data_IF_349091577782
#
_entry.id   IF_349091577782
#
_cell.length_a   1.000
_cell.length_b   1.000
_cell.length_c   1.000
_cell.angle_alpha   90.00
_cell.angle_beta   90.00
_cell.angle_gamma   90.00
#
_symmetry.space_group_name_H-M   'P 1'
#
loop_
_entity.id
_entity.type
_entity.pdbx_description
1 polymer ?
#
# COMPACT_ATOMS: atom_id res chain seq x y z
N UNK A 1 5.91 -6.77 -38.18
CA UNK A 1 5.81 -5.33 -36.87
C UNK A 1 5.87 -6.02 -35.67
N UNK A 2 7.38 -5.42 -35.36
CA UNK A 2 7.91 -5.64 -34.03
C UNK A 2 7.75 -4.71 -33.33
N UNK A 3 6.78 -4.79 -32.44
CA UNK A 3 6.23 -4.42 -30.90
C UNK A 3 7.44 -4.52 -29.99
N UNK A 4 8.49 -3.78 -30.43
CA UNK A 4 9.98 -3.11 -29.24
C UNK A 4 9.28 -2.74 -27.04
N UNK A 5 10.16 -3.33 -26.60
CA UNK A 5 9.86 -3.11 -25.52
C UNK A 5 9.10 -2.25 -24.69
N UNK A 6 8.29 -2.19 -24.13
CA UNK A 6 7.60 -0.81 -23.16
C UNK A 6 8.41 -0.50 -22.63
N UNK A 7 8.84 0.95 -23.05
CA UNK A 7 9.58 1.59 -21.49
C UNK A 7 9.47 1.70 -20.87
N UNK A 8 9.95 1.23 -19.48
CA UNK A 8 9.14 1.40 -18.41
C UNK A 8 10.54 2.76 -17.65
N UNK A 9 9.36 3.62 -16.95
CA UNK A 9 10.44 4.77 -16.65
C UNK A 9 11.26 4.39 -15.81
N UNK A 10 12.27 4.72 -16.22
CA UNK A 10 14.23 4.74 -15.88
C UNK A 10 13.40 5.18 -14.64
N UNK A 11 13.69 3.98 -13.33
CA UNK A 11 14.12 4.68 -11.83
C UNK A 11 15.52 5.10 -12.11
N UNK A 12 15.20 6.44 -11.38
CA UNK A 12 16.26 7.60 -11.08
C UNK A 12 16.98 7.14 -9.44
N UNK A 13 17.83 6.16 -9.80
CA UNK A 13 18.63 5.20 -8.61
C UNK A 13 19.27 6.22 -7.99
N UNK A 14 19.76 6.86 -8.11
CA UNK A 14 19.94 8.53 -7.37
C UNK A 14 19.32 8.75 -6.20
N UNK A 15 17.73 9.15 -6.53
CA UNK A 15 16.87 9.54 -5.37
C UNK A 15 16.04 9.07 -4.64
N UNK A 16 16.26 7.39 -4.50
CA UNK A 16 15.79 5.81 -3.94
C UNK A 16 16.64 6.12 -2.93
N UNK A 17 18.50 5.61 -3.24
CA UNK A 17 19.29 5.52 -2.59
C UNK A 17 19.69 6.79 -1.54
N UNK A 18 19.31 8.12 -1.92
CA UNK A 18 18.91 8.96 -1.04
C UNK A 18 17.84 9.47 0.24
N UNK A 19 16.22 9.04 -0.32
CA UNK A 19 15.68 8.65 0.80
C UNK A 19 16.09 7.54 2.10
N UNK A 20 16.26 6.53 1.64
CA UNK A 20 16.98 5.59 2.17
C UNK A 20 17.73 5.94 3.35
N UNK A 21 18.84 7.04 3.01
CA UNK A 21 20.32 7.14 3.29
C UNK A 21 19.50 8.59 4.97
N UNK A 22 18.53 9.48 4.27
CA UNK A 22 17.96 10.40 4.90
C UNK A 22 17.21 10.58 5.96
N UNK A 23 16.32 8.43 5.80
CA UNK A 23 14.98 9.01 6.24
C UNK A 23 14.70 8.99 7.48
N UNK A 24 15.77 8.68 8.27
CA UNK A 24 15.20 9.37 10.28
C UNK A 24 15.78 10.96 10.07
N UNK A 25 16.20 11.31 8.73
CA UNK A 25 16.17 12.92 9.04
C UNK A 25 15.11 13.38 8.75
N UNK A 26 14.28 12.89 7.79
CA UNK A 26 13.36 13.33 6.95
C UNK A 26 12.02 13.21 7.88
N UNK A 27 11.90 11.82 8.70
CA UNK A 27 10.99 11.74 9.81
C UNK A 27 10.87 13.08 10.66
N UNK A 28 12.37 13.24 11.25
CA UNK A 28 12.25 14.01 12.16
C UNK A 28 11.58 15.35 11.89
N UNK A 29 12.35 15.95 10.75
CA UNK A 29 11.66 17.20 10.01
C UNK A 29 10.18 17.53 9.57
N UNK A 30 9.37 16.00 9.71
CA UNK A 30 7.76 16.55 9.71
C UNK A 30 7.38 16.11 10.63
N UNK A 31 7.74 15.61 12.13
CA UNK A 31 7.10 15.17 13.29
C UNK A 31 6.57 16.67 13.94
N UNK A 32 5.67 16.22 14.93
CA UNK A 32 5.45 17.70 15.51
C UNK A 32 6.13 17.28 16.96
N UNK A 33 6.22 19.30 17.20
CA UNK A 33 7.33 18.75 18.70
C UNK A 33 6.69 17.95 19.89
N UNK A 34 7.21 17.90 20.72
CA UNK A 34 7.18 16.91 21.71
C UNK A 34 6.90 15.34 21.26
N UNK A 35 6.63 15.36 20.23
CA UNK A 35 7.01 13.61 19.83
C UNK A 35 8.46 13.07 19.29
N UNK A 36 8.79 12.04 20.15
CA UNK A 36 9.66 11.13 19.92
C UNK A 36 10.37 10.47 18.91
N UNK A 37 10.93 10.05 18.86
CA UNK A 37 10.93 9.05 17.62
C UNK A 37 11.17 7.69 17.53
N UNK A 38 10.97 7.51 19.20
CA UNK A 38 10.41 5.43 20.54
C UNK A 38 8.93 5.68 20.08
N UNK A 39 8.50 6.94 19.83
CA UNK A 39 6.74 7.02 19.61
C UNK A 39 6.41 6.79 18.21
N UNK A 40 7.53 6.59 17.07
CA UNK A 40 6.63 6.64 16.14
C UNK A 40 6.65 5.25 15.88
N UNK A 41 5.79 4.79 14.58
CA UNK A 41 5.68 3.90 13.89
C UNK A 41 5.84 4.29 12.79
N UNK A 42 6.42 3.46 11.58
CA UNK A 42 6.36 3.51 10.19
C UNK A 42 5.23 3.08 9.53
N UNK A 43 4.19 3.83 9.07
CA UNK A 43 3.44 2.74 8.22
C UNK A 43 3.47 3.03 6.97
N UNK A 44 3.16 2.12 5.63
CA UNK A 44 3.22 2.31 4.88
C UNK A 44 1.66 2.08 3.81
N UNK A 45 1.36 2.94 2.79
CA UNK A 45 0.00 3.17 2.43
C UNK A 45 0.25 3.07 0.76
N UNK A 46 -0.51 2.10 0.08
CA UNK A 46 -0.53 2.45 -1.10
C UNK A 46 -2.32 1.66 -1.37
N UNK A 47 -2.64 2.37 -2.69
CA UNK A 47 -3.87 1.52 -3.30
C UNK A 47 -3.87 0.21 -4.37
N UNK A 48 -4.75 -0.43 -4.33
CA UNK A 48 -4.68 -1.45 -5.88
C UNK A 48 -5.80 -1.28 -5.99
N UNK A 49 -6.59 -1.10 -7.53
CA UNK A 49 -7.68 -1.31 -8.17
C UNK A 49 -8.08 -2.67 -8.26
N UNK A 50 -9.12 -3.52 -7.75
CA UNK A 50 -9.28 -4.91 -8.37
C UNK A 50 -10.85 -4.26 -9.08
N UNK A 51 -11.00 -5.14 -9.94
CA UNK A 51 -12.80 -5.16 -10.77
C UNK A 51 -12.63 -6.33 -11.97
N UNK A 52 -13.58 -6.12 -12.46
CA UNK A 52 -14.08 -7.06 -13.76
C UNK A 52 -13.15 -7.24 -14.66
N UNK A 53 -12.58 -6.42 -15.13
CA UNK A 53 -11.53 -6.21 -16.26
C UNK A 53 -10.60 -7.07 -15.14
N UNK A 54 -9.98 -8.06 -15.91
CA UNK A 54 -8.93 -8.98 -15.15
C UNK A 54 -8.05 -8.70 -16.06
N UNK A 55 -6.72 -8.74 -15.57
CA UNK A 55 -5.20 -8.64 -16.66
C UNK A 55 -5.34 -10.19 -17.36
N UNK A 56 -4.44 -10.18 -18.64
CA UNK A 56 -4.42 -11.10 -19.29
C UNK A 56 -3.37 -11.96 -18.68
N UNK A 57 -4.01 -12.96 -18.35
CA UNK A 57 -2.90 -14.13 -17.49
C UNK A 57 -2.63 -15.03 -18.88
N UNK A 58 -1.24 -15.58 -18.60
CA UNK A 58 -0.93 -16.94 -19.45
C UNK A 58 -0.99 -17.60 -18.78
N UNK A 59 -1.38 -18.54 -19.19
CA UNK A 59 -1.26 -20.13 -18.73
C UNK A 59 -1.31 -21.22 -19.50
N UNK A 60 -0.80 -22.05 -18.36
CA UNK A 60 -0.34 -23.19 -19.02
C UNK A 60 -1.31 -24.30 -19.91
N UNK A 61 -1.02 -24.89 -20.55
CA UNK A 61 -2.13 -25.83 -21.42
C UNK A 61 -1.53 -26.57 -22.56
N UNK A 62 -1.93 -27.85 -22.32
CA UNK A 62 -1.13 -28.91 -23.33
C UNK A 62 -0.92 -28.55 -25.12
N UNK A 63 0.35 -28.80 -25.31
CA UNK A 63 1.19 -28.76 -26.23
C UNK A 63 -0.36 -28.89 -27.23
N UNK A 64 -1.32 -28.27 -28.18
CA UNK A 64 -1.74 -29.03 -29.65
C UNK A 64 -3.24 -28.21 -28.86
N UNK A 65 -3.21 -27.74 -27.69
CA UNK A 65 -4.59 -27.18 -27.19
C UNK A 65 -4.78 -25.48 -26.87
N UNK A 66 -6.20 -24.87 -27.14
CA UNK A 66 -6.67 -24.13 -27.04
C UNK A 66 -7.10 -23.20 -25.81
N UNK A 67 -6.75 -23.28 -25.14
CA UNK A 67 -7.81 -22.54 -23.67
C UNK A 67 -8.53 -21.40 -23.74
N UNK A 68 -9.50 -21.04 -23.15
CA UNK A 68 -9.99 -19.96 -23.26
C UNK A 68 -10.43 -20.20 -22.28
N UNK A 69 -10.19 -18.46 -21.94
CA UNK A 69 -10.45 -17.57 -20.69
C UNK A 69 -11.85 -16.73 -21.12
N UNK A 70 -12.69 -16.70 -20.12
CA UNK A 70 -13.50 -15.40 -20.21
C UNK A 70 -12.69 -14.27 -19.58
N UNK A 71 -12.78 -12.93 -20.82
CA UNK A 71 -12.30 -11.99 -19.95
C UNK A 71 -13.35 -11.02 -19.85
N UNK A 72 -13.91 -10.93 -18.89
CA UNK A 72 -14.93 -9.98 -18.40
C UNK A 72 -14.55 -8.46 -19.17
N UNK A 73 -15.40 -8.26 -19.81
CA UNK A 73 -15.29 -6.62 -20.24
C UNK A 73 -16.19 -5.68 -19.67
N UNK A 74 -17.04 -6.26 -18.60
CA UNK A 74 -17.61 -5.07 -17.65
C UNK A 74 -16.19 -4.17 -17.01
N UNK A 75 -16.90 -3.37 -16.83
CA UNK A 75 -15.41 -2.09 -16.08
C UNK A 75 -15.99 -1.44 -14.53
N UNK A 76 -16.73 -2.30 -13.72
CA UNK A 76 -16.69 -1.65 -12.21
C UNK A 76 -15.35 -2.25 -11.61
N UNK A 77 -15.15 -1.77 -10.73
CA UNK A 77 -14.08 -1.60 -9.99
C UNK A 77 -13.95 -1.39 -8.68
N UNK A 78 -13.67 -1.49 -7.81
CA UNK A 78 -13.20 -0.66 -6.62
C UNK A 78 -11.88 -0.97 -5.61
N UNK A 79 -11.52 -0.06 -4.96
CA UNK A 79 -10.33 0.09 -4.67
C UNK A 79 -10.07 -0.55 -3.13
N UNK A 80 -8.93 -1.00 -3.21
CA UNK A 80 -8.66 -1.23 -2.04
C UNK A 80 -7.20 -0.12 -1.21
N UNK A 81 -7.75 0.64 -0.05
CA UNK A 81 -6.52 1.38 0.39
C UNK A 81 -6.44 0.54 1.47
N UNK A 82 -4.87 0.58 1.71
CA UNK A 82 -4.04 -0.13 2.18
C UNK A 82 -3.06 0.60 3.54
N UNK A 83 -2.78 0.46 4.64
CA UNK A 83 -1.58 0.71 5.25
C UNK A 83 -1.07 -0.31 6.06
N UNK A 84 0.03 -0.69 6.57
CA UNK A 84 0.73 -1.91 7.02
C UNK A 84 1.59 -1.05 7.86
N UNK A 85 1.67 -1.26 9.26
CA UNK A 85 2.94 -1.43 10.20
C UNK A 85 3.71 -2.35 10.06
N UNK A 86 4.91 -2.53 9.92
CA UNK A 86 5.66 -3.43 10.20
C UNK A 86 6.39 -4.26 11.61
N UNK A 87 6.36 -2.34 12.11
CA UNK A 87 6.93 -2.69 13.72
C UNK A 87 5.60 -3.60 14.99
N UNK A 88 4.62 -3.23 14.13
CA UNK A 88 3.46 -3.60 14.76
C UNK A 88 2.38 -4.69 14.78
N UNK A 89 3.11 -5.28 13.35
CA UNK A 89 2.16 -6.22 12.69
C UNK A 89 1.00 -5.73 12.74
N UNK A 90 0.61 -4.25 12.65
CA UNK A 90 -0.63 -4.12 11.84
C UNK A 90 -1.11 -3.48 10.62
N UNK A 91 -2.35 -4.09 10.28
CA UNK A 91 -2.82 -3.11 9.32
C UNK A 91 -3.82 -2.42 9.14
N UNK A 92 -4.50 -1.29 8.42
CA UNK A 92 -5.78 -0.84 7.88
C UNK A 92 -6.08 -1.08 6.89
N UNK A 93 -6.88 -1.61 6.13
CA UNK A 93 -7.47 -1.43 4.73
C UNK A 93 -9.29 -1.41 4.92
N UNK A 94 -9.63 -0.15 3.81
CA UNK A 94 -10.87 0.20 3.16
C UNK A 94 -11.15 0.11 1.84
N UNK A 95 -12.05 -0.57 1.61
CA UNK A 95 -12.57 -1.11 0.00
C UNK A 95 -13.46 0.06 -0.44
N UNK A 96 -13.06 1.09 -1.32
CA UNK A 96 -13.54 1.91 -1.55
C UNK A 96 -13.71 2.58 -3.42
N UNK A 97 -14.86 3.02 -3.52
CA UNK A 97 -15.34 2.47 -4.99
C UNK A 97 -14.81 3.04 -5.88
N UNK A 98 -14.24 4.45 -5.51
CA UNK A 98 -13.01 5.84 -6.15
C UNK A 98 -11.64 5.69 -5.35
N UNK A 99 -10.52 6.10 -5.98
CA UNK A 99 -9.21 5.87 -5.86
C UNK A 99 -9.96 8.56 -5.71
N UNK A 100 -9.56 8.75 -4.58
CA UNK A 100 -9.98 10.13 -4.67
C UNK A 100 -9.12 10.89 -3.40
N UNK A 101 -9.35 12.12 -3.44
CA UNK A 101 -8.66 13.14 -1.90
C UNK A 101 -9.99 12.53 -1.07
N UNK A 102 -11.41 12.53 -1.07
CA UNK A 102 -12.25 11.76 -0.14
C UNK A 102 -12.36 10.87 0.53
N UNK A 103 -11.86 9.84 -0.46
CA UNK A 103 -11.49 8.10 -0.26
C UNK A 103 -10.22 8.54 0.87
N UNK A 104 -9.28 9.09 0.66
CA UNK A 104 -8.10 9.08 1.02
C UNK A 104 -8.07 9.88 2.50
N UNK A 105 -8.75 10.76 2.91
CA UNK A 105 -9.32 11.37 3.59
C UNK A 105 -9.94 10.26 4.79
N UNK A 106 -10.84 9.39 4.41
CA UNK A 106 -11.71 8.47 4.86
C UNK A 106 -10.57 7.36 5.36
N UNK A 107 -9.76 6.85 4.86
CA UNK A 107 -8.78 6.39 5.20
C UNK A 107 -7.54 6.63 5.90
N UNK A 108 -7.38 7.83 6.27
CA UNK A 108 -6.29 8.64 7.16
C UNK A 108 -7.12 8.85 8.60
N UNK A 109 -8.31 8.59 8.58
CA UNK A 109 -9.20 8.27 9.53
C UNK A 109 -9.41 7.72 10.60
N UNK A 110 -8.92 6.42 9.49
CA UNK A 110 -8.97 5.01 10.00
C UNK A 110 -7.63 4.39 10.55
N UNK A 111 -6.64 5.02 9.76
CA UNK A 111 -5.15 4.77 10.46
C UNK A 111 -5.26 5.58 11.49
N UNK A 112 -5.69 7.01 11.71
CA UNK A 112 -5.38 7.66 13.08
C UNK A 112 -6.18 6.61 13.91
N UNK A 113 -7.47 6.57 14.12
CA UNK A 113 -7.80 5.66 14.77
C UNK A 113 -7.09 4.25 15.53
N UNK A 114 -6.53 3.79 14.53
CA UNK A 114 -5.54 2.44 14.89
C UNK A 114 -4.05 2.62 15.02
N UNK A 115 -4.06 4.02 15.04
CA UNK A 115 -3.06 4.32 15.71
C UNK A 115 -3.01 3.72 17.45
N UNK A 116 -1.97 3.59 17.80
CA UNK A 116 -2.33 2.98 19.52
C UNK A 116 -2.28 4.19 20.50
N UNK A 117 -2.66 4.64 21.73
CA UNK A 117 -2.59 6.10 22.55
C UNK A 117 -1.16 6.09 22.63
N UNK A 118 -0.19 7.30 22.63
CA UNK A 118 0.59 7.82 22.87
C UNK A 118 1.89 7.33 22.11
N UNK A 119 1.40 6.73 20.76
CA UNK A 119 2.21 6.72 19.80
C UNK A 119 1.67 7.66 18.14
N UNK A 120 2.47 7.70 17.30
CA UNK A 120 2.23 9.06 16.25
C UNK A 120 2.99 7.53 14.71
N UNK A 121 1.62 7.78 14.17
CA UNK A 121 2.22 7.12 13.20
C UNK A 121 3.11 8.24 12.08
N UNK A 122 4.08 7.82 11.21
CA UNK A 122 4.62 8.37 10.08
C UNK A 122 3.83 7.57 8.75
N UNK A 123 3.36 8.38 8.05
CA UNK A 123 2.29 7.18 7.16
C UNK A 123 3.19 7.64 5.82
N UNK A 124 3.34 6.78 5.03
CA UNK A 124 4.95 6.43 3.83
C UNK A 124 3.98 6.02 2.47
N UNK A 125 3.95 6.88 2.00
CA UNK A 125 2.79 6.99 0.61
C UNK A 125 3.76 7.55 -0.81
N UNK A 126 3.26 7.69 -1.91
CA UNK A 126 3.59 8.20 -2.99
C UNK A 126 3.16 9.29 -3.50
N UNK A 127 2.85 9.65 -4.42
CA UNK A 127 3.01 11.04 -4.77
C UNK A 127 2.15 11.59 -5.46
N UNK A 128 0.62 10.43 -5.78
CA UNK A 128 -0.66 10.86 -6.35
C UNK A 128 -1.25 11.92 -5.98
N UNK A 129 -2.08 12.97 -6.95
CA UNK A 129 -2.32 14.15 -6.75
C UNK A 129 -3.05 14.05 -5.55
N UNK A 130 -3.98 13.26 -5.25
CA UNK A 130 -4.78 13.06 -3.65
C UNK A 130 -4.08 13.11 -2.66
N UNK A 131 -2.73 12.42 -2.50
CA UNK A 131 -1.74 12.51 -1.30
C UNK A 131 -1.13 13.78 -0.65
N UNK A 132 -0.86 14.68 -2.07
CA UNK A 132 -0.21 15.91 -1.90
C UNK A 132 -1.16 16.67 -1.49
N UNK A 133 -2.25 16.82 -1.45
CA UNK A 133 -3.28 17.89 -1.64
C UNK A 133 -3.31 18.83 0.04
N UNK A 134 -3.79 20.05 -0.28
CA UNK A 134 -3.83 20.45 0.84
C UNK A 134 -5.18 20.13 1.74
N UNK A 135 -6.01 20.00 1.20
CA UNK A 135 -7.38 19.54 0.97
C UNK A 135 -7.31 18.07 2.32
N UNK A 136 -6.36 17.56 2.67
CA UNK A 136 -7.14 16.00 3.18
C UNK A 136 -6.51 16.43 5.05
N UNK A 137 -7.12 16.10 5.77
CA UNK A 137 -6.93 16.35 7.39
C UNK A 137 -6.35 16.57 7.81
N UNK A 138 -5.97 17.19 8.76
CA UNK A 138 -4.55 17.25 9.28
C UNK A 138 -5.08 16.33 10.76
N UNK A 139 -4.36 16.05 11.21
CA UNK A 139 -4.72 14.40 11.92
C UNK A 139 -3.23 14.33 13.74
N UNK A 140 -3.67 14.70 14.69
CA UNK A 140 -2.52 15.18 15.54
C UNK A 140 -1.75 13.99 15.78
N UNK A 141 -2.57 12.53 15.40
CA UNK A 141 -1.32 11.35 15.73
C UNK A 141 -0.96 10.55 14.21
N UNK A 142 -1.25 11.31 13.21
CA UNK A 142 -0.51 11.06 11.95
C UNK A 142 0.26 12.14 11.19
N UNK A 143 1.76 11.79 10.80
CA UNK A 143 2.29 12.97 9.73
C UNK A 143 2.47 11.89 8.19
N UNK A 144 2.83 12.67 7.28
CA UNK A 144 2.91 12.17 5.76
C UNK A 144 4.23 12.35 5.66
N UNK A 145 4.81 11.27 5.05
CA UNK A 145 6.40 11.37 4.26
C UNK A 145 5.84 10.79 3.09
N UNK A 146 6.21 11.62 2.04
CA UNK A 146 6.04 11.02 0.33
C UNK A 146 7.70 10.54 0.01
N UNK A 147 7.09 9.40 0.07
CA UNK A 147 8.01 8.75 -1.42
C UNK A 147 8.62 9.65 -2.60
N UNK A 148 10.21 9.35 -2.83
CA UNK A 148 10.22 9.97 -4.19
C UNK A 148 9.21 9.39 -5.25
N UNK A 149 9.01 10.06 -6.48
CA UNK A 149 8.18 9.97 -8.10
C UNK A 149 8.58 8.83 -8.65
N UNK A 150 8.03 7.89 -8.64
CA UNK A 150 8.39 6.52 -9.70
C UNK A 150 9.20 5.77 -8.60
N UNK A 151 8.71 5.37 -7.46
CA UNK A 151 9.67 4.35 -6.68
C UNK A 151 8.79 3.51 -5.93
N UNK A 152 8.21 2.94 -6.57
CA UNK A 152 7.39 1.51 -6.10
C UNK A 152 8.14 0.68 -5.24
N UNK A 153 9.24 0.05 -5.72
CA UNK A 153 10.09 -0.66 -5.25
C UNK A 153 10.51 -0.28 -3.42
N UNK A 154 10.70 0.99 -2.98
CA UNK A 154 10.68 1.37 -2.00
C UNK A 154 9.41 0.99 -0.81
N UNK A 155 8.29 0.61 -1.87
CA UNK A 155 6.51 0.78 -1.06
C UNK A 155 6.76 -0.78 -0.54
N UNK A 156 6.63 -1.67 0.46
CA UNK A 156 6.68 -2.39 0.61
C UNK A 156 4.77 -2.74 0.45
N UNK A 157 3.86 -2.28 0.21
CA UNK A 157 2.19 -2.36 -0.25
C UNK A 157 2.26 -3.47 -1.41
N UNK A 158 3.48 -3.24 -2.37
CA UNK A 158 3.22 -3.85 -3.31
C UNK A 158 3.53 -5.52 -3.23
N UNK A 159 3.85 -5.73 -2.16
CA UNK A 159 4.26 -6.76 -1.34
C UNK A 159 3.39 -7.63 -1.21
N UNK A 160 2.07 -6.85 -0.42
CA UNK A 160 0.36 -7.21 0.15
C UNK A 160 -0.46 -7.14 -0.86
N UNK A 161 -0.21 -6.66 -1.98
CA UNK A 161 -1.02 -6.63 -3.13
C UNK A 161 -0.78 -8.29 -4.23
N UNK A 162 0.41 -8.38 -3.75
CA UNK A 162 0.78 -9.92 -4.56
C UNK A 162 0.49 -10.91 -3.99
N UNK A 163 0.58 -10.80 -2.38
CA UNK A 163 -0.59 -11.85 -2.00
C UNK A 163 -1.41 -11.61 -1.91
N UNK A 164 -2.47 -11.01 -1.88
CA UNK A 164 -3.80 -10.73 -2.02
C UNK A 164 -4.13 -11.18 -3.53
N UNK A 165 -3.42 -10.86 -4.56
CA UNK A 165 -3.87 -11.63 -6.24
C UNK A 165 -3.68 -12.65 -6.14
N UNK A 166 -2.16 -13.21 -5.82
CA UNK A 166 -1.78 -14.95 -5.81
C UNK A 166 -2.69 -15.71 -5.15
N UNK A 167 -3.60 -15.45 -3.61
CA UNK A 167 -4.18 -16.32 -3.04
C UNK A 167 -5.63 -16.11 -3.39
N UNK A 168 -6.10 -14.77 -3.44
CA UNK A 168 -7.47 -14.67 -3.60
C UNK A 168 -8.37 -13.54 -4.04
N UNK A 169 -7.67 -13.07 -5.08
CA UNK A 169 -8.04 -11.74 -6.03
C UNK A 169 -7.74 -12.05 -7.51
N UNK A 170 -6.42 -13.06 -8.40
CA UNK A 170 -6.21 -12.85 -9.13
C UNK A 170 -7.52 -14.27 -10.09
N UNK A 171 -7.33 -14.21 -11.33
CA UNK A 171 -7.99 -14.71 -12.15
C UNK A 171 -9.57 -15.18 -11.93
N UNK A 172 -10.34 -14.13 -10.94
CA UNK A 172 -12.00 -14.76 -10.69
C UNK A 172 -12.38 -13.64 -11.58
N UNK A 173 -13.60 -14.01 -11.33
CA UNK A 173 -15.06 -13.03 -12.59
C UNK A 173 -15.92 -12.71 -11.14
N UNK A 174 -16.32 -11.53 -11.49
CA UNK A 174 -17.37 -10.88 -10.59
C UNK A 174 -18.45 -10.81 -11.38
N UNK A 175 -19.98 -11.24 -10.75
CA UNK A 175 -20.91 -11.34 -11.45
C UNK A 175 -21.61 -9.81 -10.92
N UNK A 176 -21.20 -9.40 -9.93
CA UNK A 176 -21.61 -7.63 -9.55
C UNK A 176 -20.42 -6.72 -8.78
N UNK A 177 -20.63 -5.59 -8.64
CA UNK A 177 -20.09 -4.73 -7.72
C UNK A 177 -20.33 -5.37 -6.37
N UNK A 178 -20.96 -5.50 -5.60
CA UNK A 178 -21.13 -6.21 -4.47
C UNK A 178 -19.99 -7.88 -4.59
N UNK A 179 -19.70 -8.24 -5.32
CA UNK A 179 -18.81 -9.34 -5.17
C UNK A 179 -17.73 -8.90 -5.17
N UNK A 180 -17.52 -8.46 -5.99
CA UNK A 180 -16.19 -7.19 -6.33
C UNK A 180 -15.40 -7.13 -4.66
N UNK A 181 -16.47 -6.09 -4.25
CA UNK A 181 -16.28 -5.59 -2.73
C UNK A 181 -15.77 -6.45 -1.38
N UNK A 182 -17.10 -7.92 -1.43
CA UNK A 182 -17.01 -8.64 -0.75
C UNK A 182 -15.41 -9.51 -0.89
N UNK A 183 -14.83 -10.17 -2.21
CA UNK A 183 -13.37 -10.29 -2.64
C UNK A 183 -12.82 -9.86 -1.93
N UNK A 184 -12.66 -8.78 -1.76
CA UNK A 184 -11.78 -7.43 -1.54
C UNK A 184 -11.78 -7.50 0.33
N UNK A 185 -12.62 -7.27 0.75
CA UNK A 185 -12.48 -7.46 1.97
C UNK A 185 -11.90 -8.84 2.70
N UNK A 186 -12.98 -10.04 2.03
CA UNK A 186 -12.45 -11.28 2.47
C UNK A 186 -10.58 -11.84 2.30
N UNK A 187 -10.21 -11.16 1.07
CA UNK A 187 -9.04 -11.33 0.65
C UNK A 187 -7.92 -10.82 1.69
N UNK A 188 -8.03 -9.05 2.09
CA UNK A 188 -7.70 -8.10 3.18
C UNK A 188 -7.46 -9.39 4.43
N UNK A 189 -9.01 -9.79 4.94
CA UNK A 189 -9.38 -9.97 6.16
C UNK A 189 -8.24 -10.99 6.63
N UNK A 190 -8.00 -12.11 5.20
CA UNK A 190 -7.36 -13.47 5.42
C UNK A 190 -6.16 -13.12 5.93
N UNK A 191 -5.34 -12.03 4.86
CA UNK A 191 -4.43 -11.95 5.53
C UNK A 191 -3.95 -11.04 6.14
N UNK A 192 -4.43 -10.13 6.86
CA UNK A 192 -4.28 -9.44 8.41
C UNK A 192 -4.20 -10.44 9.34
N UNK A 193 -5.18 -11.67 9.16
CA UNK A 193 -5.35 -12.72 9.85
C UNK A 193 -3.83 -13.64 10.39
N UNK A 194 -3.27 -13.79 9.24
CA UNK A 194 -1.59 -14.75 8.81
C UNK A 194 -0.53 -13.79 10.35
N UNK A 195 -0.35 -14.66 11.14
CA UNK A 195 0.42 -14.04 12.31
C UNK A 195 1.89 -13.95 11.66
N UNK A 196 2.73 -12.77 11.89
CA UNK A 196 3.87 -11.95 11.18
C UNK A 196 3.54 -11.79 9.57
N UNK A 197 2.50 -11.77 9.28
CA UNK A 197 2.54 -12.01 7.92
C UNK A 197 3.13 -10.47 7.24
N UNK A 198 2.77 -9.35 7.92
CA UNK A 198 2.79 -7.68 7.79
C UNK A 198 4.03 -7.28 8.24
N UNK A 199 4.81 -7.83 9.44
CA UNK A 199 6.04 -8.04 9.78
C UNK A 199 7.28 -8.62 8.96
N UNK A 200 6.89 -9.81 8.90
CA UNK A 200 7.55 -10.37 7.83
C UNK A 200 7.63 -9.97 6.05
N UNK A 201 6.89 -9.44 5.35
CA UNK A 201 6.93 -8.98 3.75
C UNK A 201 6.92 -7.61 4.31
N UNK A 202 6.64 -7.01 5.12
CA UNK A 202 6.79 -4.93 4.66
C UNK A 202 8.03 -4.71 5.61
N UNK A 203 8.84 -5.38 6.30
CA UNK A 203 10.03 -4.88 7.06
C UNK A 203 11.13 -4.58 5.99
N UNK A 204 11.47 -3.23 6.29
CA UNK A 204 12.60 -2.22 5.62
C UNK A 204 13.45 -1.48 6.32
N UNK A 205 14.63 -2.26 6.38
CA UNK A 205 16.19 -1.95 6.87
C UNK A 205 16.27 -0.23 7.04
N UNK A 206 16.26 0.36 5.69
CA UNK A 206 16.42 1.62 5.53
C UNK A 206 15.38 2.58 6.26
N UNK A 207 14.00 2.07 6.90
CA UNK A 207 13.00 2.49 7.56
C UNK A 207 12.31 2.68 9.16
N UNK A 208 13.92 1.73 9.45
CA UNK A 208 14.18 1.46 10.96
C UNK A 208 14.48 3.06 11.83
N UNK A 209 13.67 3.18 12.89
CA UNK A 209 13.94 4.05 13.77
C UNK A 209 14.80 3.57 14.63
N UNK A 210 15.74 4.67 15.55
CA UNK A 210 16.71 4.56 16.39
C UNK A 210 15.77 4.19 17.58
N UNK A 211 16.27 3.19 18.46
CA UNK A 211 15.55 3.20 20.16
C UNK A 211 16.06 4.70 20.57
N UNK A 212 14.83 4.85 21.57
CA UNK A 212 15.62 6.27 22.15
C UNK A 212 16.72 5.61 23.38
N UNK A 213 17.88 6.32 23.52
CA UNK A 213 18.98 5.89 24.69
C UNK A 213 18.27 6.57 25.65
N UNK A 214 17.57 6.21 26.52
CA UNK A 214 17.09 6.39 27.77
C UNK A 214 16.29 5.35 28.58
N UNK A 215 15.83 4.28 28.10
CA UNK A 215 15.10 3.31 29.17
C UNK A 215 15.80 1.90 29.33
N UNK A 216 16.41 2.03 30.43
CA UNK A 216 16.84 0.54 31.10
C UNK A 216 15.94 0.23 31.68
#
# INVERSE_FOLDING_TARGET
MDIGPLDQPACRSGQASCIQKKFVQKVEAILPDGVQLGQVDIWFQDEMRIGQRGTQTRLWARKGTRPRVVRQQQSESAYIFGAVCPQCDAAVGLVLPFANTQTMALHLEAVSQAVPPGRHAVLVLDQAGWHTTPKLPQLPNVSLLSLPAGSPELNPAEQVWQQLRDRSLANRCYDSYDDIIDACCEAWNKFTQIPNAIRSLCTRNWANLPPVHGMS
#
